data_IF_837023099204
#
_entry.id   IF_837023099204
#
_cell.length_a   1.000
_cell.length_b   1.000
_cell.length_c   1.000
_cell.angle_alpha   90.00
_cell.angle_beta   90.00
_cell.angle_gamma   90.00
#
_symmetry.space_group_name_H-M   'P 1'
#
loop_
_entity.id
_entity.type
_entity.pdbx_description
1 polymer ?
#
# COMPACT_ATOMS: atom_id res chain seq x y z
N UNK A 1 -36.87 -5.14 -4.95
CA UNK A 1 -35.47 -6.18 -5.06
C UNK A 1 -34.01 -5.83 -4.36
N UNK A 2 -34.09 -4.29 -3.72
CA UNK A 2 -32.80 -3.44 -3.22
C UNK A 2 -33.22 -3.97 -1.76
N UNK A 3 -33.67 -3.82 -0.74
CA UNK A 3 -33.66 -4.38 0.68
C UNK A 3 -33.10 -5.61 0.28
N UNK A 4 -33.13 -6.32 0.13
CA UNK A 4 -32.79 -7.99 0.25
C UNK A 4 -31.23 -7.86 -0.10
N UNK A 5 -30.63 -6.88 -0.22
CA UNK A 5 -29.23 -7.13 -0.89
C UNK A 5 -28.51 -6.47 0.27
N UNK A 6 -29.06 -5.36 0.64
CA UNK A 6 -28.73 -4.67 2.19
C UNK A 6 -28.15 -5.79 3.10
N UNK A 7 -29.47 -7.07 3.71
CA UNK A 7 -29.33 -7.52 4.65
C UNK A 7 -27.81 -8.69 3.97
N UNK A 8 -27.51 -9.04 3.22
CA UNK A 8 -26.59 -9.76 2.79
C UNK A 8 -25.09 -9.35 3.13
N UNK A 9 -25.02 -8.02 2.77
CA UNK A 9 -23.80 -7.08 2.93
C UNK A 9 -23.80 -7.04 4.39
N UNK A 10 -24.96 -6.47 5.29
CA UNK A 10 -24.39 -6.44 6.66
C UNK A 10 -24.03 -7.59 6.73
N UNK A 11 -24.40 -8.62 6.88
CA UNK A 11 -24.35 -10.39 7.37
C UNK A 11 -22.84 -10.32 7.20
N UNK A 12 -22.07 -9.91 6.08
CA UNK A 12 -20.90 -10.13 5.47
C UNK A 12 -19.86 -8.60 6.60
N UNK A 13 -19.98 -8.46 7.40
CA UNK A 13 -19.28 -7.34 7.91
C UNK A 13 -17.99 -7.40 8.56
N UNK A 14 -18.52 -8.68 9.46
CA UNK A 14 -17.47 -9.16 10.27
C UNK A 14 -16.29 -10.11 9.78
N UNK A 15 -16.43 -10.13 8.07
CA UNK A 15 -15.60 -10.84 7.50
C UNK A 15 -14.49 -9.73 6.64
N UNK A 16 -15.61 -8.86 6.44
CA UNK A 16 -15.09 -7.65 5.87
C UNK A 16 -14.05 -6.18 7.26
N UNK A 17 -14.31 -6.57 8.13
CA UNK A 17 -13.58 -5.83 9.19
C UNK A 17 -12.45 -6.61 9.77
N UNK A 18 -12.71 -8.08 9.32
CA UNK A 18 -11.29 -9.33 9.52
C UNK A 18 -10.57 -9.08 8.47
N UNK A 19 -11.08 -8.62 7.06
CA UNK A 19 -9.95 -8.36 6.18
C UNK A 19 -9.31 -7.31 6.11
N UNK A 20 -10.08 -6.28 6.46
CA UNK A 20 -9.35 -4.86 7.01
C UNK A 20 -8.34 -5.03 8.39
N UNK A 21 -8.45 -5.73 9.05
CA UNK A 21 -7.91 -5.80 10.17
C UNK A 21 -6.26 -6.44 9.78
N UNK A 22 -6.05 -8.09 8.95
CA UNK A 22 -5.30 -8.45 8.29
C UNK A 22 -4.30 -7.47 7.49
N UNK A 23 -5.18 -7.12 6.38
CA UNK A 23 -4.43 -6.11 5.64
C UNK A 23 -3.60 -4.70 6.33
N UNK A 24 -4.25 -4.60 7.53
CA UNK A 24 -3.66 -3.50 8.05
C UNK A 24 -2.57 -3.65 8.87
N UNK A 25 -2.58 -4.82 9.55
CA UNK A 25 -1.60 -6.22 10.10
C UNK A 25 -0.14 -6.20 9.30
N UNK A 26 -0.78 -6.50 8.10
CA UNK A 26 0.44 -6.87 7.10
C UNK A 26 1.30 -5.77 6.31
N UNK A 27 0.41 -4.63 6.20
CA UNK A 27 1.16 -3.44 6.43
C UNK A 27 1.97 -2.84 7.12
N UNK A 28 1.89 -2.98 8.80
CA UNK A 28 2.09 -2.93 9.69
C UNK A 28 3.53 -3.68 9.47
N UNK A 29 3.35 -5.07 9.30
CA UNK A 29 4.61 -6.01 9.04
C UNK A 29 5.77 -5.51 8.48
N UNK A 30 5.24 -4.80 7.11
CA UNK A 30 6.01 -5.21 6.16
C UNK A 30 6.78 -3.84 6.18
N UNK A 31 6.29 -2.55 6.27
CA UNK A 31 6.42 -1.19 6.54
C UNK A 31 7.11 -0.59 7.71
N UNK A 32 6.98 -1.42 8.75
CA UNK A 32 7.82 -1.03 9.72
C UNK A 32 9.19 -1.69 9.71
N UNK A 33 9.58 -3.11 8.98
CA UNK A 33 11.31 -3.09 9.20
C UNK A 33 11.99 -2.19 8.02
N UNK A 34 10.94 -2.06 6.82
CA UNK A 34 11.64 -0.98 6.27
C UNK A 34 11.67 0.55 5.82
N UNK A 35 10.76 1.26 7.34
CA UNK A 35 11.26 2.45 7.64
C UNK A 35 12.58 2.42 8.66
N UNK A 36 12.87 1.27 9.39
CA UNK A 36 14.11 0.58 10.05
C UNK A 36 15.43 1.07 9.65
N UNK A 37 15.04 -0.35 8.23
CA UNK A 37 16.42 -0.10 7.45
C UNK A 37 16.83 1.35 7.11
N UNK A 38 15.46 1.90 6.11
CA UNK A 38 15.67 3.66 5.90
C UNK A 38 16.40 4.55 6.95
N UNK A 39 16.28 4.22 7.83
CA UNK A 39 16.50 5.18 8.87
C UNK A 39 17.76 4.91 9.35
N UNK A 40 18.13 3.12 9.17
CA UNK A 40 19.54 3.32 9.93
C UNK A 40 20.67 3.51 8.24
N UNK A 41 19.94 3.36 7.64
CA UNK A 41 20.82 4.12 5.86
C UNK A 41 21.09 5.31 5.81
N UNK A 42 20.16 5.83 6.51
CA UNK A 42 20.26 7.58 6.44
C UNK A 42 20.79 8.18 7.91
N UNK A 43 20.90 7.48 8.85
CA UNK A 43 22.30 7.53 9.69
C UNK A 43 23.51 7.24 9.26
N UNK A 44 23.81 6.18 8.62
CA UNK A 44 24.92 5.61 8.67
C UNK A 44 25.65 6.88 7.08
N UNK A 45 24.83 7.46 6.74
CA UNK A 45 25.05 8.39 5.03
C UNK A 45 25.75 9.59 5.67
N UNK A 46 24.76 9.97 7.14
CA UNK A 46 24.75 11.32 7.31
C UNK A 46 25.90 11.69 9.01
N UNK A 47 26.39 10.61 8.93
CA UNK A 47 27.06 10.63 10.22
C UNK A 47 26.35 11.18 11.64
N UNK A 48 24.76 12.05 11.43
CA UNK A 48 24.70 12.64 12.49
C UNK A 48 23.89 11.46 13.60
N UNK A 49 24.31 11.77 14.53
CA UNK A 49 23.22 11.20 15.90
C UNK A 49 21.94 11.61 16.20
N UNK A 50 21.29 12.48 15.26
CA UNK A 50 19.79 13.35 14.93
C UNK A 50 19.84 13.41 13.64
N UNK A 51 18.60 12.95 13.18
CA UNK A 51 18.45 13.24 11.90
C UNK A 51 17.00 14.21 11.77
N UNK A 52 17.41 15.69 11.35
CA UNK A 52 16.14 16.48 11.02
C UNK A 52 15.48 15.91 10.34
N UNK A 53 14.29 16.80 9.99
CA UNK A 53 13.47 16.41 8.69
C UNK A 53 13.40 16.90 7.41
N UNK A 54 14.20 17.86 7.48
CA UNK A 54 15.29 18.32 6.53
C UNK A 54 15.88 17.11 5.80
N UNK A 55 16.98 16.89 6.55
CA UNK A 55 17.94 16.10 6.45
C UNK A 55 17.03 14.77 5.32
N UNK A 56 16.20 14.34 6.02
CA UNK A 56 15.28 13.52 5.56
C UNK A 56 14.87 13.76 3.85
N UNK A 57 14.28 14.63 3.98
CA UNK A 57 14.10 15.35 2.64
C UNK A 57 15.10 15.40 1.66
N UNK A 58 15.92 16.22 2.02
CA UNK A 58 17.07 16.41 1.35
C UNK A 58 18.00 14.99 0.77
N UNK A 59 17.84 13.88 1.90
CA UNK A 59 18.33 12.55 1.32
C UNK A 59 17.77 11.73 0.41
N UNK A 60 16.25 11.91 0.46
CA UNK A 60 15.33 11.37 -0.76
C UNK A 60 15.17 11.96 -2.29
N UNK A 61 15.43 13.52 -2.06
CA UNK A 61 15.36 14.10 -3.30
C UNK A 61 16.93 14.46 -4.28
N UNK A 62 17.59 14.74 -3.37
CA UNK A 62 19.07 14.51 -3.93
C UNK A 62 19.81 13.59 -4.29
N UNK A 63 19.83 12.23 -3.82
CA UNK A 63 20.41 11.35 -3.91
C UNK A 63 19.80 10.21 -4.62
N UNK A 64 20.70 9.59 -5.43
CA UNK A 64 20.06 8.35 -6.13
C UNK A 64 19.14 7.83 -5.77
N UNK A 65 19.79 7.02 -4.63
CA UNK A 65 19.35 5.73 -3.99
C UNK A 65 18.50 6.45 -3.00
N UNK A 66 18.24 7.38 -2.32
CA UNK A 66 17.19 8.06 -1.93
C UNK A 66 15.84 8.29 -2.86
N UNK A 67 15.91 8.83 -3.90
CA UNK A 67 15.04 8.51 -5.06
C UNK A 67 14.43 6.96 -5.02
N UNK A 68 15.41 6.29 -4.94
CA UNK A 68 14.91 4.86 -5.78
C UNK A 68 14.26 4.33 -4.56
N UNK A 69 14.50 4.44 -2.96
CA UNK A 69 13.80 4.13 -1.46
C UNK A 69 12.75 4.92 -1.60
N UNK A 70 12.49 6.22 -2.31
CA UNK A 70 10.98 7.28 -1.85
C UNK A 70 10.15 5.96 -3.06
N UNK A 71 10.35 5.81 -4.02
CA UNK A 71 9.58 5.51 -5.05
C UNK A 71 9.42 3.68 -4.80
N UNK A 72 10.30 3.23 -4.49
CA UNK A 72 9.74 1.79 -3.26
C UNK A 72 8.93 2.33 -2.28
N UNK A 73 8.61 2.87 -1.42
CA UNK A 73 7.99 2.90 -0.22
C UNK A 73 6.83 3.49 -0.52
N UNK A 74 6.80 4.65 -1.56
CA UNK A 74 5.46 5.13 -2.08
C UNK A 74 4.34 3.98 -2.71
N UNK A 75 5.72 2.87 -3.77
CA UNK A 75 4.82 1.93 -4.42
C UNK A 75 4.44 0.51 -3.33
N UNK A 76 5.08 1.09 -2.37
CA UNK A 76 4.99 -0.34 -1.44
C UNK A 76 3.54 0.23 -0.80
N UNK A 77 3.23 1.22 -0.54
CA UNK A 77 1.98 1.74 0.57
C UNK A 77 0.85 2.15 -0.24
N UNK A 78 1.05 2.34 -1.99
CA UNK A 78 -0.08 2.30 -2.56
C UNK A 78 -0.18 0.78 -3.37
N UNK A 79 0.59 0.24 -3.67
CA UNK A 79 0.51 -1.47 -3.56
C UNK A 79 -0.40 -2.14 -2.47
N UNK A 80 -0.26 -1.88 -1.55
CA UNK A 80 -0.95 -2.89 0.21
C UNK A 80 -2.79 -2.20 0.02
N UNK A 81 -2.37 -0.67 -0.17
CA UNK A 81 -3.60 -0.11 -0.02
C UNK A 81 -4.95 -0.71 -1.11
N UNK A 82 -4.10 -0.74 -3.01
CA UNK A 82 -4.68 -1.28 -3.93
C UNK A 82 -5.06 -2.81 -3.55
N UNK A 83 -4.11 -3.26 -3.10
CA UNK A 83 -4.27 -5.34 -2.68
C UNK A 83 -5.89 -4.88 -2.05
N UNK A 84 -5.55 -4.07 -0.54
CA UNK A 84 -6.91 -3.73 0.39
C UNK A 84 -8.03 -4.01 -0.55
N UNK A 85 -7.75 -2.46 -1.39
CA UNK A 85 -9.51 -2.50 -1.64
C UNK A 85 -9.63 -3.45 -3.00
N UNK A 86 -8.82 -3.84 -3.67
CA UNK A 86 -9.43 -5.12 -4.37
C UNK A 86 -10.08 -6.39 -3.68
N UNK A 87 -9.69 -6.63 -2.43
CA UNK A 87 -9.69 -8.01 -1.54
C UNK A 87 -11.03 -7.66 -1.22
N UNK A 88 -11.20 -6.24 -0.75
CA UNK A 88 -12.73 -5.83 -0.08
C UNK A 88 -13.43 -5.81 -0.96
N UNK A 89 -13.40 -5.20 -2.23
CA UNK A 89 -14.05 -5.36 -3.79
C UNK A 89 -14.63 -6.83 -4.08
N UNK A 90 -13.87 -7.82 -3.92
CA UNK A 90 -14.14 -9.21 -4.02
C UNK A 90 -15.22 -9.39 -3.19
N UNK A 91 -15.10 -9.45 -2.09
CA UNK A 91 -15.68 -9.74 -0.49
C UNK A 91 -17.07 -9.02 -0.56
N UNK A 92 -17.54 -7.88 -1.08
CA UNK A 92 -18.83 -7.04 -1.72
C UNK A 92 -19.20 -7.80 -2.82
N UNK A 93 -18.86 -7.80 -3.74
CA UNK A 93 -18.45 -8.39 -5.25
C UNK A 93 -19.72 -9.79 -4.86
N UNK A 94 -19.20 -11.05 -4.04
CA UNK A 94 -19.58 -12.26 -4.03
C UNK A 94 -20.66 -12.10 -2.67
N UNK A 95 -20.69 -11.34 -1.77
CA UNK A 95 -21.95 -11.33 -0.71
C UNK A 95 -23.43 -10.51 -1.59
N UNK A 96 -23.04 -10.06 -2.71
CA UNK A 96 -23.80 -9.28 -3.56
C UNK A 96 -24.81 -10.17 -4.62
N UNK A 97 -23.47 -11.67 -4.70
CA UNK A 97 -24.30 -12.71 -5.58
C UNK A 97 -24.70 -13.65 -4.68
N UNK A 98 -24.89 -13.39 -3.28
CA UNK A 98 -25.88 -14.24 -2.53
C UNK A 98 -24.96 -15.38 -2.18
N UNK A 99 -23.69 -15.18 -2.47
CA UNK A 99 -22.73 -16.29 -2.08
C UNK A 99 -21.59 -15.67 -0.79
N UNK A 100 -21.12 -16.96 0.52
CA UNK A 100 -20.92 -16.40 1.29
C UNK A 100 -19.48 -16.03 1.09
N UNK A 101 -19.10 -14.67 1.04
CA UNK A 101 -17.46 -14.39 1.16
C UNK A 101 -16.70 -14.95 1.86
N UNK A 102 -15.65 -16.02 1.45
CA UNK A 102 -14.43 -16.21 2.05
C UNK A 102 -13.19 -15.79 1.86
N UNK A 103 -12.77 -15.55 3.28
CA UNK A 103 -11.63 -14.78 3.32
C UNK A 103 -10.17 -15.05 2.45
N UNK A 104 -9.55 -16.64 2.38
CA UNK A 104 -8.82 -16.92 1.91
C UNK A 104 -9.02 -17.00 0.02
N UNK A 105 -10.34 -16.54 -0.12
CA UNK A 105 -10.75 -16.96 -2.09
C UNK A 105 -10.10 -15.19 -2.13
N UNK A 106 -10.69 -14.20 -1.23
CA UNK A 106 -10.12 -12.89 -1.47
C UNK A 106 -8.69 -12.56 -1.21
N UNK A 107 -7.83 -13.45 -0.16
CA UNK A 107 -6.31 -13.12 -0.31
C UNK A 107 -5.95 -13.93 -1.96
N UNK A 108 -6.26 -15.00 -2.04
CA UNK A 108 -5.65 -15.98 -3.24
C UNK A 108 -6.00 -14.95 -4.22
N UNK A 109 -7.34 -14.03 -4.54
CA UNK A 109 -7.29 -13.15 -5.44
C UNK A 109 -6.51 -11.85 -5.75
N UNK A 110 -6.35 -11.86 -4.44
CA UNK A 110 -5.02 -10.31 -4.70
C UNK A 110 -3.91 -11.09 -4.65
N UNK A 111 -3.43 -12.23 -4.21
CA UNK A 111 -2.05 -12.51 -4.31
C UNK A 111 -1.69 -12.62 -5.97
N UNK A 112 -2.88 -13.25 -6.58
CA UNK A 112 -2.68 -13.85 -7.61
C UNK A 112 -2.66 -12.14 -9.10
N UNK A 113 -2.94 -11.54 -7.92
CA UNK A 113 -2.62 -9.99 -9.25
C UNK A 113 -1.43 -8.98 -8.34
N UNK A 114 -1.11 -9.49 -7.44
CA UNK A 114 0.22 -8.74 -6.85
C UNK A 114 1.30 -8.42 -7.92
N UNK A 115 1.82 -9.13 -8.74
CA UNK A 115 2.29 -8.58 -9.43
C UNK A 115 1.67 -7.50 -10.30
N UNK A 116 0.69 -7.77 -10.81
CA UNK A 116 0.11 -6.75 -11.74
C UNK A 116 -0.47 -5.37 -11.33
N UNK A 117 -0.73 -5.33 -10.25
CA UNK A 117 -1.25 -4.06 -8.95
C UNK A 117 0.45 -4.06 -8.64
N UNK A 118 1.50 -4.43 -8.44
CA UNK A 118 2.75 -3.47 -8.13
C UNK A 118 3.35 -3.27 -9.66
N UNK A 119 3.12 -3.94 -10.97
CA UNK A 119 3.70 -2.87 -11.97
C UNK A 119 2.87 -1.70 -12.29
N UNK A 120 1.37 -1.87 -12.60
CA UNK A 120 0.94 -0.43 -12.26
C UNK A 120 1.29 0.55 -11.10
N UNK A 121 1.38 0.25 -9.81
CA UNK A 121 1.58 1.16 -8.85
C UNK A 121 3.05 1.59 -9.12
N UNK A 122 3.95 0.70 -9.52
CA UNK A 122 5.49 1.51 -10.13
C UNK A 122 5.16 2.81 -11.14
N UNK A 123 4.78 2.09 -11.96
CA UNK A 123 4.69 3.01 -13.41
C UNK A 123 3.49 4.19 -13.10
N UNK A 124 2.78 4.44 -11.92
CA UNK A 124 1.95 5.14 -11.54
C UNK A 124 3.17 6.33 -10.63
N UNK A 125 3.64 5.67 -9.98
CA UNK A 125 4.46 6.52 -9.17
C UNK A 125 5.54 7.03 -9.88
N UNK A 126 6.10 6.16 -11.04
CA UNK A 126 7.39 7.35 -11.51
C UNK A 126 6.64 8.08 -12.34
N UNK A 127 5.46 8.01 -12.80
CA UNK A 127 5.15 9.00 -13.52
C UNK A 127 4.42 10.23 -12.93
N UNK A 128 3.82 10.14 -11.77
CA UNK A 128 3.67 11.41 -10.43
C UNK A 128 5.02 11.98 -10.16
N UNK A 129 6.53 11.01 -10.00
CA UNK A 129 7.26 11.73 -9.69
C UNK A 129 8.13 12.33 -10.51
N UNK A 130 8.03 11.85 -12.16
CA UNK A 130 7.89 13.13 -13.16
C UNK A 130 7.73 14.10 -13.68
N UNK A 131 6.02 13.45 -13.56
CA UNK A 131 5.15 15.24 -13.26
C UNK A 131 5.70 16.04 -12.55
N UNK A 132 5.95 15.88 -11.50
CA UNK A 132 6.55 16.71 -9.85
C UNK A 132 8.15 17.48 -10.12
N UNK A 133 9.04 16.48 -10.58
CA UNK A 133 10.22 16.83 -11.15
C UNK A 133 10.38 18.55 -11.51
N UNK A 134 9.64 19.04 -12.35
CA UNK A 134 9.82 20.26 -12.67
C UNK A 134 8.89 21.48 -11.23
N UNK A 135 8.13 21.35 -10.61
CA UNK A 135 7.75 21.42 -9.31
C UNK A 135 8.96 22.03 -8.31
N UNK A 136 9.67 20.78 -8.34
CA UNK A 136 10.94 20.56 -7.32
C UNK A 136 12.22 21.48 -7.88
N UNK A 137 11.84 21.68 -8.75
CA UNK A 137 13.16 22.12 -9.51
C UNK A 137 13.69 23.78 -9.46
N UNK A 138 12.36 24.17 -9.48
CA UNK A 138 11.96 25.46 -9.31
C UNK A 138 12.08 26.38 -7.99
#
# INVERSE_FOLDING_TARGET
MARANDRSVLKSWRTLAAGDIVYKAIAFAVLTPLIVVLSRLLIRRTGATAVADVDIALFFFTTRIGLLALVLVLALIIGVTALEQACLMKIVLTALRGKRPRLRDAFAHGARNIFAILRVTVNLVVRLLVLAAPFVAA
#
